data_IF_958675281114
#
_entry.id   IF_958675281114
#
_cell.length_a   1.000
_cell.length_b   1.000
_cell.length_c   1.000
_cell.angle_alpha   90.00
_cell.angle_beta   90.00
_cell.angle_gamma   90.00
#
_symmetry.space_group_name_H-M   'P 1'
#
loop_
_entity.id
_entity.type
_entity.pdbx_description
1 polymer ?
#
# COMPACT_ATOMS: atom_id res chain seq x y z
N UNK A 1 24.28 26.25 -22.02
CA UNK A 1 23.61 26.26 -23.08
C UNK A 1 22.80 25.18 -23.38
N UNK A 2 22.87 23.94 -22.79
CA UNK A 2 22.26 22.50 -22.66
C UNK A 2 20.45 22.47 -22.05
N UNK A 3 20.31 22.75 -20.74
CA UNK A 3 19.44 23.42 -20.29
C UNK A 3 18.29 24.11 -20.79
N UNK A 4 18.52 24.89 -21.77
CA UNK A 4 17.63 25.25 -22.43
C UNK A 4 16.66 24.79 -23.39
N UNK A 5 17.35 24.15 -24.13
CA UNK A 5 16.25 23.18 -24.77
C UNK A 5 15.54 22.43 -24.40
N UNK A 6 15.84 21.79 -22.65
CA UNK A 6 14.95 20.61 -22.15
C UNK A 6 13.19 21.90 -21.89
N UNK A 7 13.17 23.27 -21.67
CA UNK A 7 12.51 24.29 -21.93
C UNK A 7 11.43 24.06 -22.22
N UNK A 8 11.98 23.97 -23.88
CA UNK A 8 11.37 24.65 -24.94
C UNK A 8 10.16 23.30 -25.23
N UNK A 9 10.16 21.95 -24.96
CA UNK A 9 9.84 20.89 -25.75
C UNK A 9 8.50 20.55 -24.38
N UNK A 10 8.44 21.03 -23.80
CA UNK A 10 6.97 20.97 -22.50
C UNK A 10 6.37 21.35 -22.75
N UNK A 11 5.14 21.08 -23.86
CA UNK A 11 3.93 21.20 -24.18
C UNK A 11 3.16 21.16 -22.75
N UNK A 12 1.80 21.67 -22.25
CA UNK A 12 1.41 21.40 -21.11
C UNK A 12 0.80 20.14 -21.03
N UNK A 13 1.00 18.92 -20.02
CA UNK A 13 0.88 17.66 -20.31
C UNK A 13 1.95 17.22 -21.01
N UNK A 14 2.67 17.68 -21.43
CA UNK A 14 3.71 16.34 -22.47
C UNK A 14 4.98 16.97 -22.24
N UNK A 15 5.86 15.66 -22.20
CA UNK A 15 6.99 15.56 -22.20
C UNK A 15 8.00 15.11 -23.26
N UNK A 16 8.77 16.00 -24.26
CA UNK A 16 9.56 15.58 -25.34
C UNK A 16 11.34 15.18 -24.61
N UNK A 17 11.66 13.95 -24.53
CA UNK A 17 12.87 13.69 -24.55
C UNK A 17 14.26 13.20 -25.59
N UNK A 18 14.84 13.86 -26.62
CA UNK A 18 15.56 12.87 -27.28
C UNK A 18 16.82 12.45 -26.58
N UNK A 19 16.79 10.65 -26.75
CA UNK A 19 17.43 9.96 -26.03
C UNK A 19 18.73 9.94 -26.72
N UNK A 20 19.75 8.91 -26.03
CA UNK A 20 20.79 9.01 -26.63
C UNK A 20 21.24 8.70 -27.74
N UNK A 21 20.87 7.43 -28.19
CA UNK A 21 20.35 7.04 -29.75
C UNK A 21 19.88 7.54 -30.55
N UNK A 22 19.00 8.94 -30.39
CA UNK A 22 18.34 10.08 -31.22
C UNK A 22 19.13 11.06 -31.28
N UNK A 23 20.38 11.17 -30.12
CA UNK A 23 21.08 12.12 -30.91
C UNK A 23 22.03 12.29 -31.78
N UNK A 24 22.54 10.64 -31.71
CA UNK A 24 23.39 9.82 -32.71
C UNK A 24 22.94 10.20 -33.90
N UNK A 25 21.46 9.70 -34.40
CA UNK A 25 21.24 9.41 -35.60
C UNK A 25 20.73 11.37 -35.86
N UNK A 26 20.14 12.33 -35.20
CA UNK A 26 20.20 13.57 -35.77
C UNK A 26 21.85 13.73 -36.41
N UNK A 27 22.58 13.61 -35.38
CA UNK A 27 24.17 14.31 -35.58
C UNK A 27 24.29 13.19 -37.47
N UNK A 28 24.02 12.42 -37.17
CA UNK A 28 24.52 11.81 -38.56
C UNK A 28 23.84 12.22 -39.64
N UNK A 29 22.31 12.21 -39.37
CA UNK A 29 21.55 13.06 -40.45
C UNK A 29 22.10 14.03 -41.19
N UNK A 30 22.74 15.02 -40.08
CA UNK A 30 23.51 16.31 -40.49
C UNK A 30 24.44 16.07 -41.20
N UNK A 31 25.21 15.64 -40.23
CA UNK A 31 26.80 14.76 -41.63
C UNK A 31 26.01 14.50 -42.71
N UNK A 32 25.25 13.66 -42.80
CA UNK A 32 25.30 12.95 -44.60
C UNK A 32 24.48 14.17 -44.80
N UNK A 33 23.87 14.92 -44.64
CA UNK A 33 22.89 16.15 -45.33
C UNK A 33 24.46 17.20 -45.92
N UNK A 34 24.88 17.50 -45.12
CA UNK A 34 26.58 18.51 -45.34
C UNK A 34 27.28 17.88 -46.44
N UNK A 35 27.26 16.68 -46.08
CA UNK A 35 28.25 15.89 -47.39
C UNK A 35 27.19 15.39 -48.96
N UNK A 36 26.00 15.35 -48.72
CA UNK A 36 25.10 15.29 -49.92
C UNK A 36 25.38 16.86 -50.66
N UNK A 37 25.26 17.81 -49.51
CA UNK A 37 25.44 19.23 -50.37
C UNK A 37 26.77 19.29 -51.27
N UNK A 38 27.56 19.63 -50.38
CA UNK A 38 29.07 19.24 -50.31
C UNK A 38 29.33 18.81 -51.80
N UNK A 39 28.90 16.95 -51.57
CA UNK A 39 29.62 16.36 -52.89
C UNK A 39 28.74 16.08 -54.18
N UNK A 40 27.19 16.78 -54.14
CA UNK A 40 26.01 16.65 -55.74
C UNK A 40 25.79 15.08 -55.59
N UNK A 41 26.19 14.48 -54.49
CA UNK A 41 25.62 12.89 -55.54
C UNK A 41 24.71 12.58 -54.52
N UNK A 42 23.98 12.31 -55.73
CA UNK A 42 22.21 11.90 -55.73
C UNK A 42 22.09 10.48 -54.67
N UNK A 43 23.07 9.80 -54.35
CA UNK A 43 22.70 8.69 -53.68
C UNK A 43 22.98 8.99 -52.42
N UNK A 44 23.69 9.69 -51.51
CA UNK A 44 23.41 10.73 -50.48
C UNK A 44 22.41 11.39 -50.47
N UNK A 45 21.80 11.97 -51.07
CA UNK A 45 20.67 12.61 -50.61
C UNK A 45 19.57 11.63 -50.92
N UNK A 46 19.69 10.52 -51.04
CA UNK A 46 18.10 9.55 -51.22
C UNK A 46 18.41 8.83 -49.69
N UNK A 47 19.84 8.88 -49.32
CA UNK A 47 19.94 8.13 -47.78
C UNK A 47 19.43 9.19 -46.92
N UNK A 48 20.08 10.73 -47.14
CA UNK A 48 19.54 11.75 -46.03
C UNK A 48 18.04 11.51 -46.11
N UNK A 49 17.05 11.96 -47.26
CA UNK A 49 16.02 11.64 -47.39
C UNK A 49 15.38 10.28 -46.48
N UNK A 50 16.20 9.35 -46.25
CA UNK A 50 15.32 8.16 -46.00
C UNK A 50 15.89 8.59 -44.17
N UNK A 51 16.66 8.88 -43.88
CA UNK A 51 17.16 9.56 -42.03
C UNK A 51 15.84 10.49 -41.62
N UNK A 52 15.79 11.40 -42.51
CA UNK A 52 15.03 12.41 -42.70
C UNK A 52 13.28 12.02 -42.11
N UNK A 53 13.07 11.07 -42.92
CA UNK A 53 11.91 10.50 -42.96
C UNK A 53 11.40 9.51 -41.81
N UNK A 54 12.61 8.71 -41.67
CA UNK A 54 12.94 8.26 -40.14
C UNK A 54 12.62 8.50 -38.86
N UNK A 55 13.35 9.83 -38.68
CA UNK A 55 13.22 10.74 -37.36
C UNK A 55 11.84 11.50 -37.50
N UNK A 56 11.21 11.83 -38.61
CA UNK A 56 9.97 12.22 -38.74
C UNK A 56 8.82 11.52 -38.19
N UNK A 57 8.73 10.22 -39.31
CA UNK A 57 7.90 9.24 -38.64
C UNK A 57 7.84 8.63 -37.11
N UNK A 58 9.26 8.68 -36.66
CA UNK A 58 9.08 7.71 -35.10
C UNK A 58 8.79 9.39 -34.78
N UNK A 59 8.90 10.67 -34.87
CA UNK A 59 8.25 11.69 -33.88
C UNK A 59 6.96 11.76 -34.01
N UNK A 60 5.90 10.98 -35.24
CA UNK A 60 4.12 10.87 -35.58
C UNK A 60 3.71 9.47 -35.14
N UNK A 61 4.71 8.89 -35.14
CA UNK A 61 4.00 7.13 -34.96
C UNK A 61 4.26 7.04 -33.10
N UNK A 62 5.33 7.55 -32.54
CA UNK A 62 4.89 8.33 -31.49
C UNK A 62 4.16 9.13 -30.55
N UNK A 63 3.49 9.76 -31.17
CA UNK A 63 2.23 10.73 -30.94
C UNK A 63 0.95 9.93 -30.82
N UNK A 64 1.21 9.16 -31.98
CA UNK A 64 -0.03 8.33 -32.29
C UNK A 64 -0.14 7.26 -31.15
N UNK A 65 0.95 6.96 -30.90
CA UNK A 65 1.05 5.47 -29.86
C UNK A 65 0.30 6.01 -28.73
N UNK A 66 0.59 7.43 -28.30
CA UNK A 66 0.13 7.77 -26.79
C UNK A 66 -1.10 8.60 -27.04
N UNK A 67 -1.97 8.77 -28.36
CA UNK A 67 -3.18 8.65 -28.38
C UNK A 67 -4.14 7.77 -28.43
N UNK A 68 -5.52 8.34 -27.29
CA UNK A 68 -6.61 7.30 -26.90
C UNK A 68 -6.09 6.73 -25.72
N UNK A 69 -4.84 6.88 -25.11
CA UNK A 69 -4.44 6.12 -23.99
C UNK A 69 -5.33 6.57 -22.52
N UNK A 70 -6.07 5.72 -22.08
CA UNK A 70 -6.85 6.56 -20.83
C UNK A 70 -6.72 5.10 -19.84
N UNK A 71 -6.75 6.03 -18.38
CA UNK A 71 -6.33 5.44 -17.14
C UNK A 71 -7.79 5.05 -16.74
N UNK A 72 -8.18 3.92 -16.64
CA UNK A 72 -9.71 4.58 -15.70
C UNK A 72 -9.60 3.73 -14.49
N UNK A 73 -9.03 2.78 -14.16
CA UNK A 73 -9.21 2.15 -12.71
C UNK A 73 -7.52 2.09 -11.96
N UNK A 74 -7.40 2.24 -10.83
CA UNK A 74 -6.44 2.13 -9.93
C UNK A 74 -6.59 1.56 -8.71
N UNK A 75 -6.34 0.41 -8.16
CA UNK A 75 -6.75 -0.23 -6.59
C UNK A 75 -4.86 0.08 -5.80
N UNK A 76 -5.30 -0.10 -5.03
CA UNK A 76 -3.97 -0.24 -3.99
C UNK A 76 -4.52 -1.44 -3.22
N UNK A 77 -3.54 -1.77 -2.26
CA UNK A 77 -3.68 -2.69 -0.98
C UNK A 77 -2.86 -1.84 0.33
N UNK A 78 -3.23 -2.38 0.80
CA UNK A 78 -2.92 -2.06 2.21
C UNK A 78 -1.39 -1.52 2.15
N UNK A 79 -0.89 -0.24 3.02
CA UNK A 79 0.75 -0.24 2.95
C UNK A 79 1.64 -0.18 4.18
N UNK A 80 2.25 -0.27 4.32
CA UNK A 80 3.24 0.16 5.25
C UNK A 80 4.50 0.68 4.57
N UNK A 81 5.23 1.49 5.77
CA UNK A 81 6.59 2.05 5.33
C UNK A 81 7.63 0.88 4.93
N UNK A 82 8.77 1.07 3.97
CA UNK A 82 9.79 0.06 3.29
C UNK A 82 8.55 -1.06 2.63
N UNK A 83 7.80 -1.68 3.14
CA UNK A 83 6.85 -2.62 2.57
C UNK A 83 6.67 -2.47 0.96
N UNK A 84 6.56 -3.71 0.25
CA UNK A 84 5.75 -3.28 -1.19
C UNK A 84 4.48 -3.15 -1.25
N UNK A 85 3.51 -2.23 -1.68
CA UNK A 85 1.88 -2.11 -2.10
C UNK A 85 1.69 -2.19 -3.07
N UNK A 86 0.72 -3.72 -3.49
CA UNK A 86 0.10 -3.83 -4.70
C UNK A 86 -0.51 -2.76 -5.31
N UNK A 87 0.21 -2.57 -6.90
CA UNK A 87 -0.74 -0.94 -7.32
C UNK A 87 -1.24 -2.15 -8.09
N UNK A 88 -2.82 -2.01 -8.72
CA UNK A 88 -3.09 -2.64 -9.95
C UNK A 88 -3.83 -1.31 -10.72
N UNK A 89 -3.36 -1.16 -12.06
CA UNK A 89 -3.81 0.15 -13.10
C UNK A 89 -4.36 -0.91 -14.20
N UNK A 90 -5.56 -0.39 -13.99
CA UNK A 90 -6.59 -0.37 -15.94
C UNK A 90 -6.22 0.55 -17.01
N UNK A 91 -5.71 0.32 -18.08
CA UNK A 91 -5.19 1.32 -19.20
C UNK A 91 -6.75 0.94 -20.43
N UNK A 92 -6.97 1.71 -21.26
CA UNK A 92 -7.63 1.52 -22.14
C UNK A 92 -7.26 2.20 -23.07
N UNK A 93 -7.31 1.59 -24.85
CA UNK A 93 -7.17 2.31 -25.68
C UNK A 93 -7.81 2.50 -26.36
N UNK A 94 -8.67 3.91 -26.34
CA UNK A 94 -10.20 4.38 -27.04
C UNK A 94 -9.98 4.50 -28.47
N UNK A 95 -8.85 4.49 -28.90
CA UNK A 95 -8.38 4.02 -30.79
C UNK A 95 -9.45 3.45 -31.38
N UNK A 96 -9.88 3.50 -32.14
CA UNK A 96 -10.88 2.90 -33.34
C UNK A 96 -10.26 1.76 -34.06
N UNK A 97 -9.16 2.34 -34.43
CA UNK A 97 -7.86 1.09 -35.73
C UNK A 97 -6.71 1.53 -35.32
N UNK A 98 -6.03 2.30 -34.06
CA UNK A 98 -4.34 1.98 -34.15
C UNK A 98 -4.20 1.78 -32.98
N UNK A 99 -3.00 0.45 -32.73
CA UNK A 99 -2.21 -0.07 -31.81
C UNK A 99 -1.43 0.54 -30.86
N UNK A 100 -1.62 1.24 -29.83
CA UNK A 100 -0.63 1.64 -28.73
C UNK A 100 0.55 0.32 -28.70
N UNK A 101 1.67 0.98 -29.12
CA UNK A 101 3.31 0.12 -28.73
C UNK A 101 4.26 0.87 -27.80
N UNK A 102 4.83 -0.07 -27.07
CA UNK A 102 6.08 0.01 -26.52
C UNK A 102 5.57 1.23 -24.90
N UNK A 103 4.23 0.80 -24.25
CA UNK A 103 3.53 1.64 -23.80
C UNK A 103 4.27 1.59 -22.04
N UNK A 104 4.91 2.46 -21.36
CA UNK A 104 5.17 2.15 -19.98
C UNK A 104 4.11 3.44 -19.22
N UNK A 105 3.93 3.25 -18.04
CA UNK A 105 2.81 3.30 -16.99
C UNK A 105 3.78 3.85 -16.08
N UNK A 106 3.85 5.23 -15.13
CA UNK A 106 3.91 5.67 -14.06
C UNK A 106 2.81 6.71 -13.19
N UNK A 107 3.51 6.37 -11.67
CA UNK A 107 2.77 6.74 -11.32
C UNK A 107 3.24 8.14 -10.08
N UNK A 108 2.83 8.96 -10.14
CA UNK A 108 3.47 10.18 -9.38
C UNK A 108 2.45 10.08 -8.27
N UNK A 109 3.23 10.00 -7.23
CA UNK A 109 3.05 10.21 -5.45
C UNK A 109 3.03 11.38 -5.19
N UNK A 110 2.33 12.38 -4.35
CA UNK A 110 2.94 13.30 -3.36
C UNK A 110 2.31 13.10 -1.88
N UNK A 111 3.18 13.42 -0.79
CA UNK A 111 3.04 13.37 0.86
C UNK A 111 2.57 14.36 0.69
N UNK A 112 1.74 14.88 1.94
CA UNK A 112 1.32 15.57 2.62
C UNK A 112 2.39 16.69 2.95
N UNK A 113 3.94 16.24 3.33
CA UNK A 113 5.01 16.94 4.03
C UNK A 113 5.41 18.02 2.43
N UNK A 114 5.23 17.16 1.67
CA UNK A 114 5.64 18.18 -0.15
C UNK A 114 5.97 17.57 -1.00
N UNK A 115 6.83 16.18 -0.01
CA UNK A 115 7.77 15.26 -0.58
C UNK A 115 7.01 14.75 -2.45
N UNK A 116 7.96 14.09 -2.90
CA UNK A 116 7.32 13.68 -4.56
C UNK A 116 7.99 12.36 -4.90
N UNK A 117 7.30 11.53 -5.07
CA UNK A 117 8.22 9.84 -5.67
C UNK A 117 7.18 9.80 -6.75
N UNK A 118 7.88 9.54 -8.04
CA UNK A 118 7.61 9.09 -9.29
C UNK A 118 8.43 7.16 -9.14
N UNK A 119 7.21 6.63 -9.53
CA UNK A 119 7.52 5.46 -9.83
C UNK A 119 6.81 4.77 -10.44
N UNK A 120 7.66 4.37 -11.55
CA UNK A 120 7.40 3.34 -12.91
C UNK A 120 7.23 1.95 -13.00
N UNK A 121 5.74 1.53 -13.24
CA UNK A 121 5.22 0.48 -13.27
C UNK A 121 5.19 -0.41 -14.07
N UNK A 122 4.14 -1.24 -15.07
CA UNK A 122 4.40 -2.27 -16.24
C UNK A 122 4.43 -1.80 -17.27
N UNK A 123 4.93 -2.20 -18.19
CA UNK A 123 5.00 -2.15 -19.22
C UNK A 123 4.52 -2.77 -20.61
N UNK A 124 3.80 -2.48 -21.50
CA UNK A 124 2.97 -3.37 -22.42
C UNK A 124 3.61 -3.24 -23.68
N UNK A 125 3.80 -4.48 -24.51
CA UNK A 125 4.41 -4.22 -25.49
C UNK A 125 3.29 -3.59 -26.65
N UNK A 126 2.44 -3.73 -26.09
CA UNK A 126 1.00 -3.89 -27.34
C UNK A 126 -0.12 -3.54 -26.63
N UNK A 127 -1.13 -2.76 -26.94
CA UNK A 127 -2.27 -1.94 -26.47
C UNK A 127 -3.69 -2.11 -27.54
N UNK A 128 -3.83 -2.73 -27.85
CA UNK A 128 -4.78 -3.19 -29.22
C UNK A 128 -6.04 -2.12 -29.08
N UNK A 129 -6.22 -1.72 -30.22
CA UNK A 129 -8.07 -0.34 -30.17
C UNK A 129 -8.88 -1.73 -29.40
N UNK A 130 -9.76 -0.24 -28.71
CA UNK A 130 -10.94 -0.49 -28.17
C UNK A 130 -10.45 -1.78 -26.87
N UNK A 131 -9.58 -2.08 -26.68
CA UNK A 131 -8.96 -3.16 -25.60
C UNK A 131 -8.97 -2.56 -24.07
N UNK A 132 -8.74 -3.24 -23.03
CA UNK A 132 -8.35 -2.86 -22.10
C UNK A 132 -7.57 -3.97 -21.43
N UNK A 133 -6.41 -3.73 -20.94
CA UNK A 133 -5.33 -4.13 -19.78
C UNK A 133 -5.31 -3.78 -18.91
N UNK A 134 -4.66 -4.68 -17.56
CA UNK A 134 -5.08 -4.59 -16.45
C UNK A 134 -3.22 -5.04 -15.89
N UNK A 135 -2.89 -4.28 -15.21
CA UNK A 135 -1.52 -5.17 -14.76
C UNK A 135 -1.20 -4.49 -13.61
N UNK A 136 -0.53 -5.25 -12.88
CA UNK A 136 0.00 -5.20 -11.13
C UNK A 136 0.74 -4.87 -11.03
N UNK A 137 1.93 -3.98 -9.82
CA UNK A 137 2.90 -3.78 -9.67
C UNK A 137 3.29 -2.88 -8.85
N UNK A 138 4.29 -3.24 -7.60
CA UNK A 138 4.74 -3.08 -6.72
C UNK A 138 5.51 -1.69 -6.45
N UNK A 139 4.56 -0.52 -5.73
CA UNK A 139 5.30 0.48 -5.18
C UNK A 139 5.48 0.49 -3.52
N UNK A 140 7.06 1.18 -3.22
CA UNK A 140 7.26 1.12 -1.57
C UNK A 140 7.22 2.57 -1.27
N UNK A 141 6.97 2.76 -0.27
CA UNK A 141 6.59 4.42 0.35
C UNK A 141 7.90 4.52 1.20
N UNK A 142 8.26 5.72 1.06
CA UNK A 142 9.39 5.69 2.18
C UNK A 142 8.99 6.21 3.40
N UNK A 143 7.99 6.49 3.38
CA UNK A 143 7.04 7.75 4.67
C UNK A 143 5.81 6.84 5.00
N UNK A 144 5.91 7.42 6.83
CA UNK A 144 3.77 7.07 7.07
C UNK A 144 3.72 8.45 6.73
N UNK A 145 2.05 8.24 6.22
CA UNK A 145 1.39 9.13 6.65
C UNK A 145 0.38 9.00 5.30
N UNK A 146 -0.13 10.62 4.80
CA UNK A 146 -1.01 10.19 3.46
C UNK A 146 -0.44 10.74 1.89
N UNK A 147 -0.23 9.75 1.64
CA UNK A 147 -0.01 9.49 -0.23
C UNK A 147 -0.67 9.92 -0.95
N UNK A 148 -0.85 11.00 -1.78
CA UNK A 148 -2.06 11.08 -2.76
C UNK A 148 -1.61 10.88 -4.08
N UNK A 149 -2.07 10.04 -4.91
CA UNK A 149 -1.66 10.10 -6.59
C UNK A 149 -2.44 11.22 -7.20
N UNK A 150 -1.26 11.65 -7.70
CA UNK A 150 -1.32 13.53 -8.27
C UNK A 150 -1.38 13.68 -9.58
N UNK A 151 -0.77 12.55 -10.15
CA UNK A 151 -0.33 12.44 -12.07
C UNK A 151 -0.10 11.12 -12.21
N UNK A 152 -0.95 10.51 -13.47
CA UNK A 152 -0.34 9.29 -14.02
C UNK A 152 0.44 9.87 -15.25
N UNK A 153 1.26 8.91 -15.57
CA UNK A 153 2.27 9.14 -16.63
C UNK A 153 2.45 8.07 -17.75
N UNK A 154 2.20 8.23 -18.71
CA UNK A 154 2.55 7.17 -19.79
C UNK A 154 3.54 8.05 -20.61
N UNK A 155 4.27 6.93 -21.00
CA UNK A 155 5.45 6.82 -21.94
C UNK A 155 5.73 6.09 -22.98
N UNK A 156 5.94 6.32 -23.69
CA UNK A 156 6.52 5.30 -25.10
C UNK A 156 7.81 5.91 -25.47
N UNK A 157 8.21 5.02 -26.49
CA UNK A 157 9.87 5.42 -27.00
C UNK A 157 9.63 4.55 -28.62
N UNK A 158 8.90 4.48 -29.16
CA UNK A 158 8.16 3.87 -30.35
C UNK A 158 8.36 4.82 -31.32
N UNK A 159 8.56 4.30 -32.66
CA UNK A 159 9.33 2.88 -32.62
C UNK A 159 10.57 2.77 -33.05
N UNK A 160 11.53 3.90 -33.08
CA UNK A 160 13.20 3.41 -33.11
C UNK A 160 13.67 4.01 -31.74
N UNK A 161 13.22 4.09 -30.63
CA UNK A 161 13.93 4.89 -29.60
C UNK A 161 14.86 6.00 -29.82
N UNK A 162 14.37 6.57 -30.43
CA UNK A 162 14.83 8.13 -30.96
C UNK A 162 14.64 9.61 -30.20
N UNK A 163 12.99 9.05 -29.59
CA UNK A 163 12.14 9.91 -28.85
C UNK A 163 11.69 9.63 -27.50
N UNK A 164 11.47 9.87 -26.88
CA UNK A 164 10.85 9.37 -25.60
C UNK A 164 9.79 10.46 -24.70
N UNK A 165 8.32 9.81 -25.54
CA UNK A 165 7.48 10.90 -25.29
C UNK A 165 6.91 10.61 -24.12
N UNK A 166 6.68 11.54 -23.08
CA UNK A 166 6.04 11.15 -22.07
C UNK A 166 4.33 11.87 -22.07
N UNK A 167 3.20 11.68 -21.23
CA UNK A 167 1.80 11.86 -21.24
C UNK A 167 1.66 12.38 -20.13
N UNK A 168 1.88 13.29 -19.19
CA UNK A 168 1.15 13.17 -18.16
C UNK A 168 -0.46 13.28 -18.15
N UNK A 169 -1.09 13.40 -17.04
CA UNK A 169 -2.87 13.17 -16.67
C UNK A 169 -2.99 13.40 -15.08
N UNK A 170 -3.42 14.59 -14.79
CA UNK A 170 -4.09 14.75 -13.68
C UNK A 170 -4.79 13.73 -13.41
N UNK A 171 -5.17 12.98 -11.82
CA UNK A 171 -6.05 11.88 -11.49
C UNK A 171 -7.09 12.43 -10.53
N UNK A 172 -8.03 12.38 -10.90
CA UNK A 172 -8.90 12.27 -9.18
C UNK A 172 -8.49 11.95 -8.22
N UNK A 173 -8.22 12.61 -7.11
CA UNK A 173 -7.36 12.45 -5.91
C UNK A 173 -8.14 11.30 -5.08
N UNK A 174 -6.81 10.27 -5.23
CA UNK A 174 -6.81 8.89 -5.11
C UNK A 174 -5.68 9.14 -3.57
N UNK A 175 -6.51 8.97 -2.51
CA UNK A 175 -5.04 8.54 -2.10
C UNK A 175 -5.00 7.17 -0.86
N UNK A 176 -3.78 7.27 0.09
CA UNK A 176 -3.45 5.85 0.89
C UNK A 176 -2.87 6.79 1.97
N UNK A 177 -3.57 5.53 2.96
CA UNK A 177 -2.46 6.04 4.29
C UNK A 177 -1.86 5.08 4.67
N UNK A 178 -0.27 5.49 4.52
CA UNK A 178 0.69 4.38 4.70
C UNK A 178 0.78 4.08 6.63
N UNK A 179 1.09 2.92 6.98
CA UNK A 179 1.21 2.74 7.97
C UNK A 179 2.71 2.66 8.50
N UNK A 180 3.18 2.69 9.54
CA UNK A 180 4.07 2.66 10.60
C UNK A 180 4.92 1.21 9.48
N UNK A 181 6.44 1.33 9.86
CA UNK A 181 7.54 0.36 9.06
C UNK A 181 7.20 -1.15 10.27
N UNK A 182 6.94 -1.84 9.29
CA UNK A 182 6.70 -3.27 10.15
C UNK A 182 8.08 -4.09 9.97
N UNK A 183 8.44 -4.22 11.73
CA UNK A 183 9.53 -5.37 11.52
C UNK A 183 9.95 -6.85 12.50
N UNK A 184 10.02 -7.39 12.02
CA UNK A 184 10.05 -9.28 12.26
C UNK A 184 10.62 -8.94 14.06
N UNK A 185 9.87 -8.92 14.93
CA UNK A 185 9.30 -9.27 16.71
C UNK A 185 9.00 -10.59 16.67
N UNK A 186 9.65 -10.90 17.81
CA UNK A 186 9.22 -11.92 18.99
C UNK A 186 8.54 -11.19 20.09
N UNK A 187 7.43 -11.90 19.90
CA UNK A 187 6.64 -11.74 21.73
C UNK A 187 6.45 -13.02 22.63
N UNK A 188 7.02 -13.02 23.37
CA UNK A 188 6.82 -14.14 24.34
C UNK A 188 5.83 -14.08 24.97
N UNK A 189 4.71 -14.31 24.88
CA UNK A 189 3.35 -14.48 25.42
C UNK A 189 3.47 -14.95 26.86
N UNK A 190 4.16 -15.58 26.97
CA UNK A 190 4.26 -16.33 28.78
C UNK A 190 5.24 -15.59 29.29
N UNK A 191 5.52 -14.30 29.06
CA UNK A 191 6.32 -13.42 29.90
C UNK A 191 4.88 -12.48 30.29
N UNK A 192 4.56 -11.91 29.11
CA UNK A 192 2.66 -11.32 29.06
C UNK A 192 2.11 -11.92 30.52
N UNK A 193 1.84 -13.41 30.21
CA UNK A 193 0.92 -14.15 31.21
C UNK A 193 1.65 -13.66 32.87
N UNK A 194 2.87 -14.49 32.64
CA UNK A 194 3.64 -14.48 33.97
C UNK A 194 3.75 -13.11 34.82
N UNK A 195 3.11 -11.97 33.83
CA UNK A 195 3.30 -10.51 34.45
C UNK A 195 1.95 -10.14 34.76
N UNK A 196 1.29 -10.99 34.56
CA UNK A 196 -0.38 -10.44 35.03
C UNK A 196 -1.17 -9.37 33.97
N UNK A 197 -0.29 -9.60 32.71
CA UNK A 197 -1.17 -8.56 31.57
C UNK A 197 -1.60 -8.77 30.60
N UNK A 198 -1.74 -10.12 30.64
CA UNK A 198 -2.72 -11.18 29.80
C UNK A 198 -4.09 -11.20 30.85
N UNK A 199 -5.19 -10.65 30.15
CA UNK A 199 -6.58 -11.33 30.80
C UNK A 199 -7.37 -12.62 30.02
N UNK A 200 -7.28 -13.63 30.39
CA UNK A 200 -8.37 -14.25 29.78
C UNK A 200 -9.55 -14.65 30.20
N UNK A 201 -10.25 -14.12 29.28
CA UNK A 201 -11.68 -13.88 29.23
C UNK A 201 -12.24 -15.26 28.89
N UNK A 202 -13.07 -15.82 29.84
CA UNK A 202 -14.06 -16.74 29.53
C UNK A 202 -14.79 -16.12 28.65
N UNK A 203 -14.97 -16.21 27.02
CA UNK A 203 -15.87 -16.04 26.12
C UNK A 203 -16.93 -17.06 26.20
N UNK A 204 -17.88 -16.58 26.68
CA UNK A 204 -19.00 -17.62 26.97
C UNK A 204 -19.69 -17.67 25.08
N UNK A 205 -18.78 -18.57 24.47
CA UNK A 205 -18.61 -18.32 22.81
C UNK A 205 -20.14 -19.39 22.30
N UNK A 206 -21.18 -18.92 21.83
CA UNK A 206 -22.30 -19.82 21.16
C UNK A 206 -21.19 -20.67 19.77
N UNK A 207 -20.09 -20.39 19.58
CA UNK A 207 -19.35 -21.12 18.50
C UNK A 207 -18.27 -21.91 19.33
N UNK A 208 -17.92 -22.90 18.90
CA UNK A 208 -16.72 -23.49 19.45
C UNK A 208 -17.12 -24.69 19.20
N UNK A 209 -15.47 -26.03 19.44
CA UNK A 209 -15.84 -27.45 18.97
C UNK A 209 -16.61 -27.88 20.40
N UNK A 210 -17.65 -28.64 19.76
CA UNK A 210 -18.04 -29.67 20.89
C UNK A 210 -17.27 -30.20 22.18
N UNK A 211 -17.55 -29.87 23.54
CA UNK A 211 -16.85 -30.46 24.77
C UNK A 211 -17.38 -31.54 25.26
N UNK A 212 -18.77 -31.61 24.80
CA UNK A 212 -19.66 -32.67 25.28
C UNK A 212 -20.90 -32.20 25.36
N UNK A 213 -22.05 -33.43 26.16
CA UNK A 213 -23.66 -32.71 25.74
C UNK A 213 -23.75 -33.07 26.88
N UNK A 214 -24.86 -32.54 27.74
CA UNK A 214 -25.24 -32.57 29.29
C UNK A 214 -26.64 -32.07 28.95
N UNK A 215 -27.63 -32.60 29.97
CA UNK A 215 -29.01 -32.34 30.16
C UNK A 215 -29.47 -30.32 29.96
N UNK A 216 -30.19 -30.54 28.68
CA UNK A 216 -30.50 -29.00 28.57
C UNK A 216 -31.02 -28.12 30.33
N UNK A 217 -30.67 -27.04 29.80
CA UNK A 217 -31.86 -25.88 31.33
C UNK A 217 -32.42 -25.10 30.64
N UNK A 218 -33.18 -24.57 31.30
CA UNK A 218 -33.91 -23.41 31.29
C UNK A 218 -33.49 -21.84 30.70
N UNK A 219 -33.24 -21.50 29.86
CA UNK A 219 -32.45 -20.58 29.16
C UNK A 219 -31.33 -20.81 27.74
N UNK A 220 -31.31 -22.46 27.89
CA UNK A 220 -30.04 -22.77 26.93
C UNK A 220 -30.83 -22.02 25.60
N UNK A 221 -29.98 -21.80 24.72
CA UNK A 221 -30.46 -21.77 22.87
C UNK A 221 -30.70 -22.59 22.49
N UNK A 222 -32.08 -22.75 21.87
CA UNK A 222 -32.44 -23.80 21.12
C UNK A 222 -31.99 -24.38 20.03
N UNK A 223 -30.66 -23.79 19.43
CA UNK A 223 -29.76 -24.18 18.25
C UNK A 223 -28.65 -25.03 18.89
N UNK A 224 -28.31 -24.88 20.46
CA UNK A 224 -27.46 -26.01 21.16
C UNK A 224 -28.10 -26.98 21.35
N UNK A 225 -29.58 -27.56 21.00
CA UNK A 225 -29.91 -29.00 21.16
C UNK A 225 -29.02 -29.54 20.64
N UNK A 226 -28.74 -31.00 21.19
CA UNK A 226 -28.11 -32.11 20.24
C UNK A 226 -29.56 -33.34 20.20
N UNK A 227 -30.03 -33.18 19.10
CA UNK A 227 -31.48 -33.68 18.54
C UNK A 227 -31.00 -35.42 18.80
N UNK A 228 -30.09 -35.68 18.22
CA UNK A 228 -29.82 -37.63 18.29
C UNK A 228 -29.48 -38.16 19.83
N UNK A 229 -28.78 -36.84 20.48
CA UNK A 229 -28.88 -37.27 22.24
C UNK A 229 -29.96 -37.49 23.22
N UNK A 230 -30.82 -36.30 22.39
CA UNK A 230 -32.14 -36.00 22.97
C UNK A 230 -33.00 -36.90 22.73
N UNK A 231 -33.14 -37.64 21.60
CA UNK A 231 -33.67 -39.07 21.03
C UNK A 231 -33.30 -40.09 21.72
N UNK A 232 -31.98 -40.18 22.20
CA UNK A 232 -31.77 -41.54 22.89
C UNK A 232 -31.74 -41.69 24.18
N UNK A 233 -31.62 -40.45 25.26
CA UNK A 233 -32.04 -40.27 26.66
C UNK A 233 -33.52 -39.93 26.61
N UNK A 234 -34.21 -39.48 25.70
CA UNK A 234 -35.71 -39.25 26.10
C UNK A 234 -35.74 -37.75 26.89
N UNK A 235 -34.57 -37.00 26.99
CA UNK A 235 -34.53 -36.24 27.81
C UNK A 235 -33.75 -34.77 27.01
N UNK A 236 -34.41 -33.39 27.03
CA UNK A 236 -33.79 -32.63 26.12
C UNK A 236 -32.13 -32.29 26.05
N UNK A 237 -31.15 -32.38 25.37
CA UNK A 237 -29.83 -32.42 25.72
C UNK A 237 -29.28 -31.38 24.84
N UNK A 238 -28.56 -30.50 25.27
CA UNK A 238 -27.76 -29.44 24.97
C UNK A 238 -26.00 -29.90 24.58
N UNK A 239 -25.56 -29.41 23.65
CA UNK A 239 -24.05 -29.31 23.33
C UNK A 239 -23.68 -28.32 24.24
N UNK A 240 -22.54 -28.85 24.90
CA UNK A 240 -21.29 -27.89 25.32
C UNK A 240 -20.37 -27.52 24.86
N UNK A 241 -20.55 -26.50 24.17
CA UNK A 241 -19.56 -26.08 23.40
C UNK A 241 -18.17 -25.55 24.65
N UNK A 242 -16.98 -26.01 24.01
CA UNK A 242 -15.82 -25.38 24.31
C UNK A 242 -15.25 -24.30 24.56
N UNK A 243 -15.39 -23.00 25.38
CA UNK A 243 -15.27 -22.32 26.15
C UNK A 243 -14.18 -21.76 25.07
N UNK A 244 -14.14 -20.71 24.22
CA UNK A 244 -12.84 -20.39 23.42
C UNK A 244 -12.29 -19.03 24.92
N UNK A 245 -11.16 -20.12 24.91
CA UNK A 245 -10.24 -19.02 25.99
C UNK A 245 -9.76 -17.92 25.06
N UNK A 246 -10.33 -16.99 25.13
CA UNK A 246 -9.97 -15.41 24.57
C UNK A 246 -8.61 -15.26 25.17
N UNK A 247 -7.58 -14.65 24.57
CA UNK A 247 -6.91 -14.41 25.17
C UNK A 247 -6.88 -12.10 24.47
N UNK A 248 -6.90 -11.58 26.02
CA UNK A 248 -6.88 -10.30 25.85
C UNK A 248 -6.17 -9.67 26.29
N UNK A 249 -5.53 -8.57 26.05
CA UNK A 249 -4.77 -7.40 26.16
C UNK A 249 -5.05 -5.97 26.20
N UNK A 250 -5.08 -5.24 27.23
CA UNK A 250 -5.66 -3.42 27.45
C UNK A 250 -3.80 -3.13 27.28
N UNK A 251 -3.89 -2.22 26.46
CA UNK A 251 -2.71 -1.28 26.28
C UNK A 251 -3.27 0.14 26.18
N UNK A 252 -2.37 1.21 26.87
CA UNK A 252 -2.16 2.59 26.87
C UNK A 252 -1.07 3.32 26.28
N UNK A 253 -1.21 3.35 25.21
CA UNK A 253 0.36 4.46 24.77
C UNK A 253 0.16 5.41 24.72
N UNK A 254 1.34 6.54 24.95
CA UNK A 254 1.55 7.70 24.74
C UNK A 254 2.93 7.97 24.07
N UNK A 255 3.48 8.96 23.17
CA UNK A 255 4.77 8.52 22.55
C UNK A 255 5.70 9.14 23.92
N UNK A 256 7.09 8.75 24.24
CA UNK A 256 7.82 9.53 24.89
C UNK A 256 8.73 10.94 24.64
N UNK A 257 9.27 10.52 23.20
CA UNK A 257 9.95 11.84 22.47
C UNK A 257 9.47 11.88 21.11
N UNK A 258 9.06 13.08 20.74
CA UNK A 258 9.11 13.52 19.83
C UNK A 258 9.86 13.06 18.41
N UNK A 259 10.96 13.12 18.64
CA UNK A 259 12.09 13.08 17.73
C UNK A 259 12.62 11.39 17.36
N UNK A 260 11.67 10.61 18.51
CA UNK A 260 11.96 9.39 18.47
C UNK A 260 10.43 8.32 17.74
N UNK A 261 9.39 9.24 17.46
CA UNK A 261 8.03 8.96 17.25
C UNK A 261 8.15 7.89 16.38
N UNK A 262 8.68 8.10 15.31
CA UNK A 262 8.50 7.43 13.93
C UNK A 262 9.32 5.49 14.66
N UNK A 263 10.26 5.79 15.13
CA UNK A 263 10.80 4.18 15.94
C UNK A 263 9.80 3.89 16.85
N UNK A 264 8.98 4.46 17.95
CA UNK A 264 8.01 4.27 18.82
C UNK A 264 7.21 3.87 17.94
N UNK A 265 6.23 4.33 16.92
CA UNK A 265 5.14 3.72 16.08
C UNK A 265 5.58 2.50 15.37
N UNK A 266 6.96 2.17 14.87
CA UNK A 266 7.30 0.95 14.23
C UNK A 266 6.93 -0.11 15.39
N UNK A 267 7.64 0.41 16.39
CA UNK A 267 7.75 -0.95 17.57
C UNK A 267 6.60 -1.32 18.29
N UNK A 268 5.53 -0.18 17.87
CA UNK A 268 4.50 -0.44 18.61
C UNK A 268 3.24 -0.98 17.62
N UNK A 269 3.67 -0.73 16.06
CA UNK A 269 2.94 -1.61 14.67
C UNK A 269 2.99 -3.11 15.15
N UNK A 270 4.75 -3.03 14.92
CA UNK A 270 5.04 -4.69 14.48
C UNK A 270 4.43 -5.19 15.53
N UNK A 271 4.96 -5.10 17.37
CA UNK A 271 4.05 -5.92 18.42
C UNK A 271 2.79 -6.11 18.26
N UNK A 272 2.00 -5.29 17.94
CA UNK A 272 0.61 -5.64 18.02
C UNK A 272 -0.25 -6.01 17.13
N UNK A 273 0.76 -6.25 15.75
CA UNK A 273 0.36 -7.31 14.40
C UNK A 273 0.58 -8.43 14.86
N UNK A 274 1.95 -8.59 15.78
CA UNK A 274 2.52 -9.76 16.05
C UNK A 274 1.20 -10.55 17.20
N UNK A 275 0.74 -10.02 18.16
CA UNK A 275 -0.29 -10.53 19.12
C UNK A 275 -1.71 -10.72 18.56
N UNK A 276 -1.74 -9.98 17.49
CA UNK A 276 -3.21 -10.02 16.70
C UNK A 276 -3.15 -11.67 15.80
N UNK A 277 -2.08 -11.78 15.18
CA UNK A 277 -1.50 -12.88 14.73
C UNK A 277 -1.48 -13.82 15.37
N UNK A 278 -1.26 -14.22 16.92
CA UNK A 278 -1.78 -15.17 17.71
C UNK A 278 -2.85 -15.15 17.91
N UNK A 279 -3.81 -14.55 17.77
CA UNK A 279 -5.06 -14.59 18.09
C UNK A 279 -5.53 -13.69 19.50
N UNK A 280 -4.61 -12.73 19.77
CA UNK A 280 -4.92 -12.48 20.74
C UNK A 280 -5.71 -10.89 20.52
N UNK A 281 -6.72 -10.92 21.45
CA UNK A 281 -7.66 -9.34 21.24
C UNK A 281 -7.21 -7.80 21.87
N UNK A 282 -7.23 -7.06 21.52
CA UNK A 282 -6.11 -6.01 21.96
C UNK A 282 -7.18 -4.87 21.77
N UNK A 283 -6.86 -4.29 23.06
CA UNK A 283 -7.88 -2.65 23.33
C UNK A 283 -6.77 -1.90 23.82
N UNK A 284 -6.72 -0.75 23.02
CA UNK A 284 -5.73 -0.34 22.64
C UNK A 284 -5.81 1.35 22.99
N UNK A 285 -5.62 1.91 24.05
CA UNK A 285 -6.07 3.22 24.11
C UNK A 285 -4.58 4.04 23.77
N UNK A 286 -4.70 5.01 22.62
CA UNK A 286 -4.10 6.05 22.29
C UNK A 286 -4.09 7.56 22.75
N UNK A 287 -2.96 8.25 23.34
CA UNK A 287 -3.22 9.75 24.13
C UNK A 287 -4.40 9.53 25.19
N UNK A 288 -5.46 8.97 25.62
CA UNK A 288 -6.61 9.02 26.02
C UNK A 288 -7.81 9.64 24.73
N UNK A 289 -7.17 9.96 23.93
CA UNK A 289 -7.99 10.60 22.43
C UNK A 289 -8.47 9.51 21.49
N UNK A 290 -8.20 8.54 21.54
CA UNK A 290 -8.42 7.10 20.45
C UNK A 290 -8.32 6.02 21.40
N UNK A 291 -9.55 4.65 21.36
CA UNK A 291 -9.63 3.80 21.44
C UNK A 291 -9.74 2.83 20.83
N UNK A 292 -9.50 1.81 20.37
CA UNK A 292 -9.59 0.80 19.98
C UNK A 292 -9.38 -0.57 19.73
N UNK A 293 -11.15 -1.31 19.64
CA UNK A 293 -11.06 -2.74 19.66
C UNK A 293 -10.79 -3.84 18.74
N UNK A 294 -9.21 -4.39 18.66
CA UNK A 294 -8.49 -5.00 17.90
C UNK A 294 -8.91 -6.27 17.86
N UNK A 295 -9.39 -7.19 16.78
CA UNK A 295 -9.37 -8.34 16.86
C UNK A 295 -8.70 -8.90 15.42
N UNK A 296 -8.04 -10.02 15.19
CA UNK A 296 -7.58 -10.62 13.47
C UNK A 296 -7.36 -9.94 12.49
N UNK A 297 -7.46 -10.00 11.45
CA UNK A 297 -6.98 -9.30 10.29
C UNK A 297 -7.66 -8.22 10.43
N UNK A 298 -9.24 -7.69 10.23
CA UNK A 298 -9.59 -6.46 10.47
C UNK A 298 -8.72 -5.48 11.73
N UNK A 299 -8.52 -6.11 12.80
CA UNK A 299 -7.80 -5.41 13.93
C UNK A 299 -6.43 -4.82 13.30
N UNK A 300 -5.69 -5.09 12.53
CA UNK A 300 -4.76 -5.35 11.72
C UNK A 300 -4.57 -4.04 11.07
N UNK A 301 -5.64 -4.34 9.95
CA UNK A 301 -6.28 -3.07 8.81
C UNK A 301 -6.36 -1.88 9.74
N UNK A 302 -7.49 -1.81 10.89
CA UNK A 302 -7.76 -0.59 11.42
C UNK A 302 -6.64 0.32 12.02
N UNK A 303 -5.43 -1.06 12.83
CA UNK A 303 -4.30 -0.91 13.95
C UNK A 303 -3.97 0.25 12.88
N UNK A 304 -3.23 -0.38 11.65
CA UNK A 304 -2.19 0.40 10.31
C UNK A 304 -3.53 1.89 9.90
N UNK A 305 -4.20 1.65 10.00
CA UNK A 305 -5.04 3.01 9.48
C UNK A 305 -4.61 4.08 10.71
N UNK A 306 -5.02 3.23 11.88
CA UNK A 306 -5.16 4.58 12.64
C UNK A 306 -3.72 4.95 13.60
N UNK A 307 -2.57 3.99 13.20
CA UNK A 307 -1.40 5.00 13.73
C UNK A 307 -0.77 5.82 12.41
N UNK A 308 -1.47 5.24 11.19
CA UNK A 308 -0.42 6.27 9.54
C UNK A 308 -1.43 7.09 10.08
N UNK A 309 -2.47 7.68 10.51
CA UNK A 309 -3.08 9.24 10.70
C UNK A 309 -2.36 9.73 12.02
N UNK A 310 -1.93 9.25 12.96
CA UNK A 310 -1.35 9.66 14.27
C UNK A 310 -0.81 10.78 13.76
N UNK A 311 -0.79 11.72 14.57
CA UNK A 311 -0.32 13.04 14.40
C UNK A 311 -0.39 13.94 12.88
N UNK A 312 -1.37 13.49 11.92
CA UNK A 312 -1.81 13.85 10.75
C UNK A 312 -3.23 14.53 10.95
N UNK A 313 -4.17 13.58 12.27
CA UNK A 313 -5.74 13.91 11.78
C UNK A 313 -5.78 14.29 13.53
N UNK A 314 -6.82 14.56 14.15
CA UNK A 314 -7.15 14.81 15.26
C UNK A 314 -8.21 13.76 14.98
N UNK A 315 -8.01 12.46 15.69
CA UNK A 315 -9.32 12.07 16.72
C UNK A 315 -10.33 11.75 17.92
N UNK A 316 -11.44 11.64 17.04
CA UNK A 316 -12.50 12.42 18.20
C UNK A 316 -13.41 11.20 18.35
N UNK A 317 -12.74 9.91 18.68
CA UNK A 317 -13.65 8.76 19.57
C UNK A 317 -13.46 8.68 20.60
N UNK A 318 -14.65 8.77 21.58
CA UNK A 318 -14.39 8.94 23.24
C UNK A 318 -15.09 7.26 23.45
N UNK A 319 -14.35 6.68 24.48
CA UNK A 319 -15.03 5.19 25.14
C UNK A 319 -14.36 5.97 26.30
N UNK A 320 -15.90 5.49 26.84
CA UNK A 320 -15.40 5.71 28.90
C UNK A 320 -15.20 4.41 29.57
N UNK A 321 -15.48 2.63 28.93
CA UNK A 321 -14.66 2.18 29.62
C UNK A 321 -13.63 2.05 30.07
N UNK A 322 -12.99 2.27 31.53
CA UNK A 322 -12.30 2.28 32.13
C UNK A 322 -11.71 0.72 32.33
N UNK A 323 -10.85 0.47 31.92
CA UNK A 323 -10.45 -1.10 32.21
C UNK A 323 -8.81 -1.04 32.66
N UNK A 324 -8.11 -1.59 33.38
CA UNK A 324 -6.99 -1.99 34.07
C UNK A 324 -6.00 -2.26 32.33
N UNK A 325 -4.79 -1.20 32.65
CA UNK A 325 -3.98 -1.64 31.28
C UNK A 325 -2.76 -1.58 31.12
N UNK A 326 -2.06 -1.95 30.44
CA UNK A 326 -0.31 -1.78 30.62
C UNK A 326 -0.13 -0.23 29.84
N UNK A 327 0.93 0.56 30.21
CA UNK A 327 0.72 1.64 30.34
C UNK A 327 2.23 1.46 29.16
N UNK A 328 2.59 2.34 27.99
CA UNK A 328 3.30 2.33 27.26
C UNK A 328 3.96 3.79 26.59
N UNK A 329 5.02 3.92 27.22
CA UNK A 329 5.64 5.43 26.61
C UNK A 329 5.30 5.92 28.25
N UNK A 330 4.92 7.40 27.82
CA UNK A 330 4.66 8.35 28.73
C UNK A 330 3.28 8.49 29.11
N UNK A 331 2.19 7.56 29.00
CA UNK A 331 1.17 6.94 29.38
C UNK A 331 1.57 6.64 30.32
N UNK A 332 0.10 7.40 31.31
CA UNK A 332 0.19 7.48 33.08
C UNK A 332 -0.72 6.43 33.76
N UNK A 333 -0.48 6.16 34.59
CA UNK A 333 -1.49 4.62 35.31
C UNK A 333 -2.60 5.45 35.71
N UNK A 334 -3.32 5.14 35.35
CA UNK A 334 -4.83 5.05 36.54
C UNK A 334 -5.43 4.78 37.13
N UNK A 335 -5.13 3.52 37.41
CA UNK A 335 -5.71 2.21 38.24
C UNK A 335 -4.12 1.72 38.87
N UNK A 336 -4.41 1.48 40.41
CA UNK A 336 -4.07 0.60 41.06
C UNK A 336 -3.81 -0.63 40.36
N UNK A 337 -1.96 -0.53 40.13
CA UNK A 337 -1.63 -2.04 39.49
C UNK A 337 -1.53 -1.94 38.30
N UNK A 338 -1.36 -0.96 37.19
CA UNK A 338 -1.00 -0.89 36.34
C UNK A 338 0.41 -0.32 36.13
N UNK A 339 1.15 -1.06 35.36
CA UNK A 339 2.88 -1.02 35.02
C UNK A 339 3.17 -0.35 33.69
N UNK A 340 4.30 0.76 34.04
CA UNK A 340 4.68 1.50 33.30
C UNK A 340 5.87 0.55 32.76
N UNK A 341 5.96 0.95 30.92
CA UNK A 341 6.70 -0.07 30.51
C UNK A 341 7.27 1.01 28.79
N UNK A 342 8.86 0.76 28.54
CA UNK A 342 8.75 0.90 27.51
C UNK A 342 8.31 0.04 26.12
N UNK A 343 7.82 0.97 24.92
CA UNK A 343 7.89 -0.19 23.39
C UNK A 343 8.44 -2.09 23.64
N UNK A 344 9.62 -1.33 23.68
CA UNK A 344 11.16 -2.35 23.30
C UNK A 344 11.14 -2.79 24.89
N UNK A 345 10.69 -2.82 25.56
CA UNK A 345 10.83 -4.11 27.31
C UNK A 345 10.05 -5.12 26.82
N UNK A 346 8.69 -5.09 26.36
CA UNK A 346 8.28 -5.98 26.20
C UNK A 346 7.75 -7.42 24.59
N UNK A 347 9.30 -7.16 24.35
CA UNK A 347 9.56 -7.74 22.83
C UNK A 347 11.01 -7.46 22.32
N UNK A 348 11.24 -8.76 21.62
CA UNK A 348 13.16 -8.62 21.42
C UNK A 348 12.97 -8.65 19.42
N UNK A 349 13.15 -7.64 19.14
CA UNK A 349 13.76 -7.63 17.92
C UNK A 349 14.25 -8.68 17.54
N UNK A 350 13.98 -9.34 15.91
CA UNK A 350 14.56 -10.58 15.64
C UNK A 350 16.13 -9.89 14.36
N UNK A 351 17.36 -10.17 15.30
CA UNK A 351 18.18 -9.79 14.49
C UNK A 351 18.06 -10.57 13.04
N UNK A 352 17.93 -9.28 12.14
CA UNK A 352 18.18 -9.72 10.45
C UNK A 352 19.25 -10.76 10.28
N UNK A 353 18.87 -12.08 10.38
CA UNK A 353 19.79 -12.95 9.81
C UNK A 353 20.60 -12.88 7.77
#
# INVERSE_FOLDING_TARGET
MLSLASKWLRGPGRKLKVVREGRWVIGITVGVGLAAINTGNNLLFLVWGMLLSAVMLSGVLSEAALRGLNHRRVRLSDSSVGSPASVQIEMSNDNKFWNSYAVQVGTLWQHDSGDEMLTWGPFWVEVSPKSRRTADFNVTFPKRGRWTLSEMHTRTSYPFAFFEKTRFRKVDALFVWVAPELREVEVELDMLRDRGLVVEHQQAGHWGDIRGIRPFRLGDPLGLVHWLSTARHQSWMSKELEEARGVSVSLRWAPMDLDRLEKELSDLHSVLITLLAHGVSIWLEIEDTLTLELRGDRGSQQLGLALAQYGFEQFSSFSQERRPAICLGSAKPRLRGESLYQVGEIFREVAAR
#
